data_IF_262013542407
#
_entry.id   IF_262013542407
#
_cell.length_a   1.000
_cell.length_b   1.000
_cell.length_c   1.000
_cell.angle_alpha   90.00
_cell.angle_beta   90.00
_cell.angle_gamma   90.00
#
_symmetry.space_group_name_H-M   'P 1'
#
loop_
_entity.id
_entity.type
_entity.pdbx_description
1 polymer ?
#
# COMPACT_ATOMS: atom_id res chain seq x y z
N UNK A 1 1.41 15.09 1.88
CA UNK A 1 0.63 14.71 0.85
C UNK A 1 -1.06 14.76 1.64
N UNK A 2 -1.60 15.26 1.57
CA UNK A 2 -3.20 14.31 2.33
C UNK A 2 -3.85 13.70 1.68
N UNK A 3 -4.44 12.81 2.44
CA UNK A 3 -5.74 11.77 1.43
C UNK A 3 -6.12 12.28 0.38
N UNK A 4 -6.85 13.66 0.41
CA UNK A 4 -7.35 14.64 -0.54
C UNK A 4 -6.59 14.87 -1.61
N UNK A 5 -5.81 15.53 -1.27
CA UNK A 5 -4.67 15.99 -2.74
C UNK A 5 -4.31 14.82 -3.46
N UNK A 6 -3.97 12.94 -2.70
CA UNK A 6 -3.50 12.27 -3.10
C UNK A 6 -4.61 11.57 -4.34
N UNK A 7 -6.17 11.58 -3.86
CA UNK A 7 -6.87 11.30 -4.54
C UNK A 7 -7.22 12.63 -6.12
N UNK A 8 -7.43 13.80 -5.45
CA UNK A 8 -7.05 14.81 -6.82
C UNK A 8 -6.06 14.33 -7.72
N UNK A 9 -4.88 13.89 -7.35
CA UNK A 9 -3.93 13.84 -8.23
C UNK A 9 -4.09 12.53 -8.85
N UNK A 10 -4.16 11.45 -8.18
CA UNK A 10 -4.40 9.55 -8.67
C UNK A 10 -5.59 9.19 -8.68
N UNK A 11 -6.56 9.48 -8.27
CA UNK A 11 -8.16 9.15 -8.46
C UNK A 11 -8.47 9.16 -9.87
N UNK A 12 -9.41 8.03 -9.66
CA UNK A 12 -10.38 7.92 -10.90
C UNK A 12 -10.80 9.13 -12.11
N UNK A 13 -10.89 10.26 -10.81
CA UNK A 13 -11.35 11.20 -11.29
C UNK A 13 -10.62 13.01 -10.97
N UNK A 14 -9.17 12.04 -10.90
CA UNK A 14 -7.93 12.92 -10.85
C UNK A 14 -7.33 13.09 -12.30
N UNK A 15 -6.20 14.36 -11.77
CA UNK A 15 -6.36 15.23 -12.61
C UNK A 15 -5.03 14.38 -13.83
N UNK A 16 -4.34 13.25 -13.25
CA UNK A 16 -3.72 12.66 -14.50
C UNK A 16 -4.44 11.55 -14.74
N UNK A 17 -5.96 10.86 -14.54
CA UNK A 17 -6.94 10.37 -15.25
C UNK A 17 -7.51 11.87 -16.16
N UNK A 18 -8.08 12.47 -15.89
CA UNK A 18 -8.62 13.90 -16.81
C UNK A 18 -7.77 14.22 -17.74
N UNK A 19 -6.54 14.36 -17.81
CA UNK A 19 -5.57 15.01 -19.11
C UNK A 19 -5.50 13.77 -19.45
N UNK A 20 -5.22 12.75 -19.17
CA UNK A 20 -4.98 11.42 -20.50
C UNK A 20 -6.40 11.21 -20.88
N UNK A 21 -7.53 10.83 -20.59
CA UNK A 21 -9.01 11.61 -21.16
C UNK A 21 -9.33 11.85 -22.16
N UNK A 22 -8.41 13.45 -21.57
CA UNK A 22 -8.72 14.45 -22.81
C UNK A 22 -8.13 14.56 -24.01
N UNK A 23 -6.40 14.47 -23.53
CA UNK A 23 -5.83 14.97 -24.42
C UNK A 23 -4.84 13.75 -24.98
N UNK A 24 -5.06 12.00 -24.18
CA UNK A 24 -3.88 11.21 -24.74
C UNK A 24 -5.01 9.89 -25.32
N UNK A 25 -6.70 9.46 -24.72
CA UNK A 25 -6.94 8.13 -25.04
C UNK A 25 -7.48 8.15 -26.35
N UNK A 26 -7.44 9.23 -27.57
CA UNK A 26 -7.80 8.89 -28.43
C UNK A 26 -6.55 8.24 -29.29
N UNK A 27 -5.20 8.26 -28.81
CA UNK A 27 -4.07 7.82 -29.43
C UNK A 27 -3.17 7.03 -28.54
N UNK A 28 -3.49 6.56 -27.70
CA UNK A 28 -2.67 5.84 -26.57
C UNK A 28 -3.61 4.38 -26.43
N UNK A 29 -2.90 3.19 -26.73
CA UNK A 29 -3.56 2.15 -26.09
C UNK A 29 -2.99 1.95 -24.95
N UNK A 30 -3.83 2.01 -23.50
CA UNK A 30 -3.66 2.19 -22.23
C UNK A 30 -3.43 0.83 -21.74
N UNK A 31 -3.40 -0.43 -22.45
CA UNK A 31 -3.29 -1.75 -21.72
C UNK A 31 -1.93 -2.49 -22.05
N UNK A 32 -1.45 -1.78 -23.45
CA UNK A 32 0.36 -1.59 -23.63
C UNK A 32 0.77 -0.69 -23.60
N UNK A 33 0.44 1.01 -22.59
CA UNK A 33 1.16 2.22 -23.31
C UNK A 33 1.86 2.50 -23.91
N UNK A 34 1.82 2.27 -25.16
CA UNK A 34 1.87 2.99 -26.75
C UNK A 34 0.86 3.60 -27.38
N UNK A 35 1.73 4.17 -28.30
CA UNK A 35 0.69 5.01 -29.24
C UNK A 35 0.20 4.58 -30.54
N UNK A 36 -1.18 4.31 -30.17
CA UNK A 36 -2.10 3.90 -31.38
C UNK A 36 -1.17 4.40 -32.59
N UNK A 37 -1.37 3.21 -33.71
CA UNK A 37 -0.81 3.84 -35.15
C UNK A 37 -1.71 4.92 -35.66
N UNK A 38 -1.00 5.72 -36.43
CA UNK A 38 -1.75 6.98 -37.14
C UNK A 38 -2.17 6.14 -38.24
N UNK A 39 -3.21 6.69 -39.06
CA UNK A 39 -3.71 6.15 -40.25
C UNK A 39 -2.71 6.34 -41.65
N UNK A 40 -1.36 6.88 -40.89
CA UNK A 40 -0.63 6.96 -42.11
C UNK A 40 0.78 6.00 -42.26
N UNK A 41 0.65 4.90 -41.03
CA UNK A 41 1.38 3.89 -40.67
C UNK A 41 2.48 3.82 -40.19
N UNK A 42 2.80 4.84 -39.05
CA UNK A 42 3.65 4.74 -38.25
C UNK A 42 3.88 3.60 -37.11
N UNK A 43 5.30 3.39 -36.59
CA UNK A 43 5.02 2.78 -36.02
C UNK A 43 5.01 2.95 -34.24
N UNK A 44 4.23 1.91 -33.61
CA UNK A 44 4.36 1.80 -32.50
C UNK A 44 5.34 2.12 -31.63
N UNK A 45 5.60 3.56 -30.93
CA UNK A 45 6.66 3.60 -30.00
C UNK A 45 6.15 3.69 -28.50
N UNK A 46 7.02 2.87 -27.46
CA UNK A 46 6.71 3.48 -26.22
C UNK A 46 7.63 4.85 -26.15
N UNK A 47 6.79 5.80 -25.81
CA UNK A 47 7.00 7.00 -26.04
C UNK A 47 7.41 7.48 -23.91
N UNK A 48 8.55 7.80 -23.69
CA UNK A 48 8.93 8.19 -22.19
C UNK A 48 7.50 9.15 -21.60
N UNK A 49 7.31 9.92 -22.20
CA UNK A 49 6.05 11.03 -22.08
C UNK A 49 4.44 10.07 -21.34
N UNK A 50 4.58 8.97 -21.66
CA UNK A 50 3.52 8.02 -21.02
C UNK A 50 4.04 7.51 -19.56
N UNK A 51 5.29 7.04 -19.43
CA UNK A 51 5.35 6.65 -18.08
C UNK A 51 4.89 7.01 -17.03
N UNK A 52 5.01 8.59 -17.03
CA UNK A 52 3.93 8.72 -15.58
C UNK A 52 2.39 8.40 -15.71
N UNK A 53 1.95 8.39 -16.89
CA UNK A 53 0.47 8.35 -16.67
C UNK A 53 0.64 6.40 -16.39
N UNK A 54 1.60 5.77 -16.95
CA UNK A 54 1.46 4.59 -16.44
C UNK A 54 1.68 4.21 -14.82
N UNK A 55 2.41 4.98 -14.57
CA UNK A 55 2.76 4.98 -13.12
C UNK A 55 1.84 5.64 -12.05
N UNK A 56 0.97 6.51 -12.88
CA UNK A 56 -0.31 7.08 -12.06
C UNK A 56 -1.43 5.94 -11.94
N UNK A 57 -1.62 5.23 -12.89
CA UNK A 57 -2.69 4.31 -13.26
C UNK A 57 -2.37 2.99 -12.13
N UNK A 58 -0.90 2.87 -12.16
CA UNK A 58 -1.05 1.83 -11.23
C UNK A 58 -0.89 2.20 -9.75
N UNK A 59 -0.33 3.43 -9.16
CA UNK A 59 -1.10 3.98 -8.08
C UNK A 59 -2.13 3.83 -7.78
N UNK A 60 -3.07 4.48 -9.00
CA UNK A 60 -4.29 4.36 -8.88
C UNK A 60 -5.54 2.99 -8.38
N UNK A 61 -4.27 1.88 -9.07
CA UNK A 61 -5.60 0.44 -8.73
C UNK A 61 -4.78 0.05 -7.66
N UNK A 62 -3.79 0.25 -7.01
CA UNK A 62 -3.76 -0.11 -5.49
C UNK A 62 -4.13 0.66 -4.30
N UNK A 63 -4.57 1.69 -4.92
CA UNK A 63 -4.90 2.92 -3.86
C UNK A 63 -6.85 3.09 -3.70
N UNK A 64 -7.36 2.87 -4.87
CA UNK A 64 -8.82 3.11 -5.14
C UNK A 64 -9.39 1.87 -6.05
N UNK A 65 -8.50 0.81 -5.76
CA UNK A 65 -9.63 -0.28 -5.91
C UNK A 65 -11.14 -0.36 -5.43
N UNK A 66 -11.89 -0.88 -6.44
CA UNK A 66 -13.35 -0.94 -6.35
C UNK A 66 -14.04 0.22 -6.44
N UNK A 67 -13.26 1.65 -7.16
CA UNK A 67 -13.81 3.34 -7.23
C UNK A 67 -14.26 3.90 -6.21
N UNK A 68 -13.48 3.82 -5.15
CA UNK A 68 -13.38 4.49 -3.57
C UNK A 68 -12.97 5.57 -4.07
N UNK A 69 -14.08 7.02 -3.55
CA UNK A 69 -13.16 8.45 -4.04
C UNK A 69 -11.75 8.84 -3.24
N UNK A 70 -11.55 7.76 -2.19
CA UNK A 70 -10.61 8.51 -1.01
C UNK A 70 -9.51 6.99 -1.13
N UNK A 71 -8.56 7.26 -0.85
CA UNK A 71 -6.95 6.15 -1.22
C UNK A 71 -8.05 4.86 0.02
N UNK A 72 -7.53 4.09 -0.73
CA UNK A 72 -8.34 2.16 0.69
C UNK A 72 -7.55 1.19 0.57
N UNK A 73 -7.09 0.77 1.47
CA UNK A 73 -6.53 -0.19 1.46
C UNK A 73 -6.89 -1.72 2.19
N UNK A 74 -7.12 -2.45 1.62
CA UNK A 74 -7.85 -3.72 2.40
C UNK A 74 -6.14 -4.68 2.52
N UNK A 75 -5.79 -5.50 3.24
CA UNK A 75 -4.76 -6.17 4.07
C UNK A 75 -5.37 -7.79 4.96
N UNK A 76 -5.26 -8.61 4.32
CA UNK A 76 -4.95 -10.08 5.14
C UNK A 76 -3.77 -10.21 6.13
N UNK A 77 -3.85 -10.41 7.63
CA UNK A 77 -2.38 -10.10 8.57
C UNK A 77 -2.52 -11.40 9.35
N UNK A 78 -1.53 -12.43 9.39
CA UNK A 78 -1.76 -13.39 10.28
C UNK A 78 -0.03 -12.93 11.00
N UNK A 79 -0.30 -13.31 12.59
CA UNK A 79 1.48 -13.16 12.83
C UNK A 79 1.78 -14.87 12.27
N UNK A 80 2.91 -14.94 12.12
CA UNK A 80 3.50 -16.39 11.51
C UNK A 80 4.92 -17.19 12.48
N UNK A 81 5.67 -15.89 13.26
CA UNK A 81 6.74 -16.11 14.14
C UNK A 81 6.75 -15.32 14.72
N UNK A 82 6.92 -15.30 16.25
CA UNK A 82 7.03 -14.71 17.03
C UNK A 82 8.25 -14.93 18.32
N UNK A 83 9.10 -14.16 18.53
CA UNK A 83 10.10 -14.52 19.69
C UNK A 83 9.39 -15.06 20.86
N UNK A 84 9.92 -16.13 21.15
CA UNK A 84 9.49 -17.02 22.32
C UNK A 84 9.69 -16.00 23.67
N UNK A 85 10.53 -14.97 24.12
CA UNK A 85 10.17 -14.25 24.87
C UNK A 85 9.31 -12.98 24.83
N UNK A 86 8.64 -13.09 24.14
CA UNK A 86 7.15 -12.57 24.17
C UNK A 86 6.36 -13.29 23.92
N UNK A 87 5.14 -13.46 25.13
CA UNK A 87 4.41 -13.71 25.89
C UNK A 87 3.09 -12.99 24.58
N UNK A 88 2.73 -11.66 24.59
CA UNK A 88 1.85 -11.59 23.37
C UNK A 88 1.86 -10.15 22.81
N UNK A 89 0.83 -9.76 21.59
CA UNK A 89 0.73 -8.91 21.28
C UNK A 89 -0.15 -7.91 20.96
N UNK A 90 -0.60 -7.20 20.83
CA UNK A 90 -1.48 -6.44 20.00
C UNK A 90 -1.42 -5.48 19.02
N UNK A 91 -1.73 -5.62 17.84
CA UNK A 91 -1.60 -4.50 16.62
C UNK A 91 -3.42 -4.25 16.60
N UNK A 92 -3.13 -2.97 17.10
CA UNK A 92 -4.45 -1.85 16.35
C UNK A 92 -3.99 -1.51 15.02
N UNK A 93 -4.70 -1.11 14.22
CA UNK A 93 -4.56 -0.74 13.31
C UNK A 93 -6.35 0.48 12.91
N UNK A 94 -6.05 1.55 13.34
CA UNK A 94 -7.64 2.23 13.40
C UNK A 94 -8.46 2.21 13.58
N UNK A 95 -8.74 1.12 14.80
CA UNK A 95 -9.64 0.57 15.74
C UNK A 95 -9.70 -1.11 15.16
N UNK A 96 -9.35 -1.75 14.43
CA UNK A 96 -9.03 -2.80 14.26
C UNK A 96 -7.89 -3.68 14.62
N UNK A 97 -8.63 -4.45 16.28
CA UNK A 97 -7.29 -5.46 16.47
C UNK A 97 -6.99 -6.92 16.39
N UNK A 98 -5.85 -6.88 16.09
CA UNK A 98 -4.99 -8.12 15.85
C UNK A 98 -4.88 -8.61 17.35
N UNK A 99 -4.82 -9.63 17.94
CA UNK A 99 -4.21 -10.13 19.10
C UNK A 99 -3.34 -11.69 19.16
N UNK A 100 -2.30 -11.61 19.58
CA UNK A 100 -1.58 -13.11 19.14
C UNK A 100 -0.71 -13.57 20.47
N UNK A 101 -0.88 -14.94 20.99
CA UNK A 101 -0.65 -15.15 21.75
C UNK A 101 0.34 -16.55 21.86
N UNK A 102 1.16 -16.40 21.17
CA UNK A 102 1.39 -18.15 20.39
C UNK A 102 0.36 -19.42 20.31
N UNK A 103 -0.89 -18.72 19.97
CA UNK A 103 -1.85 -19.58 19.52
C UNK A 103 -1.81 -19.99 18.15
N UNK A 104 -3.51 -20.60 17.54
CA UNK A 104 -3.49 -20.69 16.12
C UNK A 104 -3.36 -19.36 15.55
N UNK A 105 -2.29 -19.60 14.22
CA UNK A 105 -1.85 -18.62 13.59
C UNK A 105 -3.61 -18.04 12.76
N UNK A 106 -4.09 -17.63 12.94
CA UNK A 106 -5.35 -16.67 12.37
C UNK A 106 -5.44 -15.45 11.84
N UNK A 107 -5.85 -15.48 10.62
CA UNK A 107 -5.66 -14.52 9.76
C UNK A 107 -6.89 -13.09 10.08
N UNK A 108 -6.61 -11.96 9.84
CA UNK A 108 -7.44 -10.65 10.06
C UNK A 108 -7.65 -10.14 9.08
N UNK A 109 -8.67 -9.59 8.46
CA UNK A 109 -8.74 -8.86 7.43
C UNK A 109 -8.65 -7.14 8.09
N UNK A 110 -8.05 -6.07 7.49
CA UNK A 110 -7.53 -5.26 8.23
C UNK A 110 -8.05 -3.96 7.07
N UNK A 111 -8.41 -3.15 7.28
CA UNK A 111 -8.70 -1.91 6.27
C UNK A 111 -8.20 -0.47 6.93
N UNK A 112 -7.65 0.10 5.84
CA UNK A 112 -6.93 1.48 6.34
C UNK A 112 -7.97 2.40 5.35
N UNK A 113 -7.96 3.61 5.57
CA UNK A 113 -8.68 4.06 6.92
C UNK A 113 -9.72 2.88 7.39
N UNK A 114 -9.52 2.79 8.69
CA UNK A 114 -10.48 2.11 9.42
C UNK A 114 -11.71 3.32 9.89
N UNK A 115 -13.06 2.43 10.87
CA UNK A 115 -13.85 2.86 10.99
C UNK A 115 -13.94 4.14 11.73
N UNK A 116 -12.77 3.99 12.36
CA UNK A 116 -12.74 5.11 14.06
C UNK A 116 -12.02 5.82 13.74
N UNK A 117 -11.46 6.66 12.75
CA UNK A 117 -11.10 7.70 12.07
C UNK A 117 -9.69 8.47 13.32
N UNK A 118 -9.07 7.55 14.08
CA UNK A 118 -7.67 7.46 14.74
C UNK A 118 -6.98 8.10 13.83
N UNK A 119 -7.05 7.56 12.91
CA UNK A 119 -5.53 7.63 12.05
C UNK A 119 -4.37 7.36 12.78
N UNK A 120 -4.32 6.13 13.57
CA UNK A 120 -3.65 5.53 14.27
C UNK A 120 -3.16 4.46 13.90
N UNK A 121 -1.35 3.72 14.20
CA UNK A 121 -1.78 2.24 14.05
C UNK A 121 -0.62 1.81 15.16
N UNK A 122 -0.69 0.98 15.77
CA UNK A 122 0.18 0.48 17.36
C UNK A 122 0.24 -0.94 17.70
N UNK A 123 1.49 -1.61 17.49
CA UNK A 123 2.16 -2.78 17.71
C UNK A 123 2.35 -2.71 18.82
N UNK A 124 1.86 -3.15 20.15
CA UNK A 124 2.16 -3.27 21.71
C UNK A 124 2.35 -4.80 22.10
N UNK A 125 3.66 -5.06 22.52
CA UNK A 125 4.23 -6.04 22.90
C UNK A 125 4.72 -6.32 24.21
N UNK A 126 4.16 -7.68 25.19
CA UNK A 126 4.50 -7.44 26.31
C UNK A 126 5.49 -9.07 26.22
N UNK A 127 6.14 -9.11 27.09
CA UNK A 127 7.35 -9.66 27.34
C UNK A 127 7.07 -10.68 28.49
N UNK A 128 8.02 -11.81 28.63
CA UNK A 128 7.97 -12.71 29.91
C UNK A 128 8.37 -12.68 31.18
N UNK A 129 9.33 -11.03 30.78
CA UNK A 129 9.45 -10.34 32.38
C UNK A 129 7.62 -9.15 32.77
N UNK A 130 6.61 -9.18 32.04
CA UNK A 130 5.88 -8.29 32.26
C UNK A 130 6.47 -6.66 31.78
N UNK A 131 7.27 -6.81 31.12
CA UNK A 131 7.67 -5.37 30.41
C UNK A 131 6.79 -5.51 28.94
N UNK A 132 6.56 -4.00 29.03
CA UNK A 132 5.63 -3.51 27.81
C UNK A 132 6.01 -2.62 26.51
N UNK A 133 6.23 -2.94 25.18
CA UNK A 133 7.18 -1.78 24.62
C UNK A 133 5.92 -1.77 23.38
N UNK A 134 5.90 -0.44 22.50
CA UNK A 134 5.08 -0.61 21.61
C UNK A 134 6.07 0.16 20.46
N UNK A 135 5.86 -0.25 19.23
CA UNK A 135 5.81 0.68 17.76
C UNK A 135 4.48 1.80 17.76
N UNK A 136 4.70 3.10 17.63
CA UNK A 136 3.50 3.60 17.24
C UNK A 136 3.43 4.54 15.62
N UNK A 137 2.40 4.39 15.40
CA UNK A 137 2.55 5.73 14.34
C UNK A 137 1.42 6.59 14.02
N UNK A 138 1.18 7.47 13.75
CA UNK A 138 -0.45 8.13 13.34
C UNK A 138 -0.20 9.16 12.53
N UNK A 139 -1.71 9.71 12.41
CA UNK A 139 -1.74 10.54 10.73
C UNK A 139 -2.55 9.78 9.73
N UNK A 140 -2.79 10.68 8.76
CA UNK A 140 -3.23 9.73 7.26
C UNK A 140 -2.57 8.69 6.56
N UNK A 141 -1.55 8.42 6.94
CA UNK A 141 -0.46 7.45 6.33
C UNK A 141 -0.08 6.90 7.46
N UNK A 142 -0.51 6.58 9.06
CA UNK A 142 0.32 5.87 9.79
C UNK A 142 0.11 4.20 9.23
N UNK A 143 -0.40 3.81 8.67
CA UNK A 143 -0.64 2.21 8.63
C UNK A 143 1.04 2.35 7.53
N UNK A 144 1.14 3.34 6.37
CA UNK A 144 2.69 3.41 5.66
C UNK A 144 4.12 3.74 6.41
N UNK A 145 3.79 4.52 7.25
CA UNK A 145 4.56 5.28 8.50
C UNK A 145 4.94 3.45 9.28
N UNK A 146 4.08 2.53 9.48
CA UNK A 146 4.37 1.66 10.45
C UNK A 146 5.39 0.51 9.70
N UNK A 147 4.85 0.11 8.22
CA UNK A 147 5.83 -0.32 7.60
C UNK A 147 6.75 0.13 7.32
N UNK A 148 6.91 1.22 7.04
CA UNK A 148 8.36 1.92 6.97
C UNK A 148 9.29 1.25 8.35
N UNK A 149 8.94 1.47 9.21
CA UNK A 149 9.64 1.06 10.33
C UNK A 149 9.61 -0.52 10.37
N UNK A 150 8.97 -1.27 9.88
CA UNK A 150 9.34 -2.83 9.48
C UNK A 150 10.05 -3.32 8.10
N UNK A 151 11.02 -4.58 8.33
CA UNK A 151 11.49 -4.89 6.93
C UNK A 151 10.84 -5.95 6.77
N UNK A 152 10.29 -5.84 5.22
CA UNK A 152 9.25 -6.36 4.39
C UNK A 152 10.66 -6.94 3.09
N UNK A 153 10.08 -8.53 3.26
CA UNK A 153 10.55 -9.28 2.11
C UNK A 153 9.41 -9.56 1.14
N UNK A 154 9.79 -9.93 0.23
CA UNK A 154 8.83 -10.04 -0.86
C UNK A 154 7.93 -11.69 -0.75
N UNK A 155 6.86 -11.67 -1.05
CA UNK A 155 6.65 -13.25 -0.95
C UNK A 155 6.74 -14.03 -2.26
N UNK A 156 5.70 -15.21 -2.18
CA UNK A 156 5.29 -16.30 -3.36
C UNK A 156 4.83 -15.76 -4.26
N UNK A 157 4.08 -14.52 -3.90
CA UNK A 157 2.89 -13.57 -4.99
C UNK A 157 3.08 -11.89 -5.00
N UNK A 158 2.85 -11.49 -5.90
CA UNK A 158 3.12 -10.30 -5.94
C UNK A 158 2.06 -9.40 -4.67
N UNK A 159 1.09 -10.02 -4.73
CA UNK A 159 0.30 -9.58 -3.24
C UNK A 159 0.56 -9.86 -1.79
N UNK A 160 1.63 -10.80 -2.12
CA UNK A 160 2.13 -11.36 -0.54
C UNK A 160 3.50 -10.84 -0.36
N UNK A 161 3.62 -10.41 1.37
CA UNK A 161 4.95 -10.30 1.88
C UNK A 161 5.16 -10.27 3.35
N UNK A 162 5.79 -10.79 3.96
CA UNK A 162 6.44 -10.73 5.32
C UNK A 162 6.70 -9.41 5.79
N UNK A 163 6.39 -9.10 6.90
CA UNK A 163 6.63 -7.73 7.61
C UNK A 163 7.38 -8.10 9.06
N UNK A 164 8.46 -7.62 9.56
CA UNK A 164 9.22 -8.33 10.55
C UNK A 164 9.15 -6.98 11.05
N UNK A 165 8.79 -6.90 12.15
CA UNK A 165 8.76 -6.08 13.42
C UNK A 165 9.98 -6.61 14.02
N UNK A 166 10.51 -5.27 15.12
CA UNK A 166 11.75 -5.33 15.93
C UNK A 166 11.27 -4.96 17.02
N UNK A 167 11.20 -5.16 18.32
CA UNK A 167 10.89 -4.34 19.36
C UNK A 167 10.89 -4.65 20.38
N UNK A 168 11.74 -3.73 20.94
CA UNK A 168 12.80 -3.72 22.08
C UNK A 168 13.81 -5.42 21.63
N UNK A 169 14.83 -5.24 20.34
CA UNK A 169 15.32 -6.33 20.17
C UNK A 169 14.83 -7.90 20.02
N UNK A 170 13.40 -7.63 20.35
CA UNK A 170 12.31 -8.95 19.65
C UNK A 170 11.77 -8.95 18.51
N UNK A 171 11.57 -9.97 17.73
CA UNK A 171 11.15 -10.17 16.96
C UNK A 171 9.42 -10.36 16.45
N UNK A 172 8.85 -10.10 15.81
CA UNK A 172 7.40 -10.47 15.26
C UNK A 172 7.11 -10.27 13.78
N UNK A 173 7.37 -11.61 13.10
CA UNK A 173 6.81 -11.83 12.11
C UNK A 173 5.28 -12.25 11.29
N UNK A 174 4.93 -11.27 10.24
CA UNK A 174 3.80 -11.01 10.00
C UNK A 174 4.12 -11.58 8.70
N UNK A 175 3.15 -12.40 8.17
CA UNK A 175 2.18 -12.54 6.92
C UNK A 175 1.61 -11.59 6.77
N UNK A 176 1.55 -10.74 5.38
CA UNK A 176 0.73 -9.67 4.25
C UNK A 176 0.34 -10.12 3.44
N UNK A 177 -1.05 -10.44 3.24
CA UNK A 177 -1.98 -10.17 1.48
C UNK A 177 -2.64 -8.93 1.37
N UNK A 178 -1.84 -8.54 0.42
CA UNK A 178 -2.90 -7.10 0.03
C UNK A 178 -4.06 -7.48 -0.87
N UNK A 179 -4.74 -6.58 -0.75
CA UNK A 179 -6.15 -6.87 -1.88
C UNK A 179 -6.00 -6.89 -2.80
N UNK A 180 -4.93 -5.77 -3.20
CA UNK A 180 -4.38 -5.09 -4.53
C UNK A 180 -3.57 -6.00 -5.11
N UNK A 181 -3.23 -5.71 -6.47
CA UNK A 181 -2.02 -6.89 -6.85
C UNK A 181 -0.87 -7.00 -6.83
N UNK A 182 -0.25 -6.01 -6.05
CA UNK A 182 1.05 -5.36 -5.58
C UNK A 182 1.27 -4.85 -4.27
N UNK A 183 2.24 -4.77 -3.61
CA UNK A 183 2.51 -4.60 -2.44
C UNK A 183 2.09 -2.37 -2.55
N UNK A 184 1.31 -2.25 -1.42
CA UNK A 184 1.47 -0.93 -1.18
C UNK A 184 2.26 0.03 -0.41
N UNK A 185 2.89 -1.18 0.18
CA UNK A 185 4.27 -0.42 0.94
C UNK A 185 5.48 -0.45 0.14
N UNK A 186 5.77 -1.10 -0.68
CA UNK A 186 7.19 -1.10 -1.79
C UNK A 186 6.86 -1.01 -3.09
N UNK A 187 5.47 -0.08 -3.32
CA UNK A 187 5.32 0.26 -4.58
C UNK A 187 6.34 1.18 -5.61
N UNK A 188 6.86 0.84 -6.03
CA UNK A 188 8.31 1.58 -6.93
C UNK A 188 7.39 2.60 -7.51
N UNK A 189 6.36 2.60 -8.34
CA UNK A 189 5.49 3.67 -9.02
C UNK A 189 5.34 4.78 -8.42
N UNK A 190 4.85 4.64 -7.20
CA UNK A 190 4.89 5.99 -6.35
C UNK A 190 6.42 6.43 -5.62
N UNK A 191 7.01 5.06 -5.47
CA UNK A 191 8.37 6.51 -4.61
C UNK A 191 9.15 7.07 -5.96
N UNK A 192 9.55 6.49 -7.35
CA UNK A 192 9.72 7.03 -8.52
C UNK A 192 8.95 7.96 -9.64
N UNK A 193 7.41 8.09 -8.65
CA UNK A 193 6.80 8.84 -9.32
C UNK A 193 7.54 10.52 -9.74
N UNK A 194 7.17 11.13 -10.21
CA UNK A 194 7.29 12.70 -10.70
C UNK A 194 5.90 12.73 -11.81
N UNK A 195 6.07 14.08 -11.45
CA UNK A 195 4.70 14.59 -12.46
C UNK A 195 5.06 14.91 -13.86
N UNK A 196 5.01 14.16 -14.73
CA UNK A 196 5.33 14.70 -15.77
C UNK A 196 5.69 16.37 -16.28
N UNK A 197 6.87 16.59 -17.20
CA UNK A 197 7.07 17.71 -17.62
C UNK A 197 5.96 18.45 -18.24
N UNK A 198 6.24 19.25 -19.55
CA UNK A 198 5.42 19.60 -20.26
C UNK A 198 4.91 18.78 -21.38
N UNK A 199 3.80 18.64 -22.04
CA UNK A 199 3.88 17.80 -23.40
C UNK A 199 3.36 18.88 -24.38
#
# INVERSE_FOLDING_TARGET
MTPQDFARLFGSNGLMQEFFDKNLASSVDASTWTLKRSADGGERAKDESLVAFQKANVIRNVFFAGGEALPRLKLDMKVVEMDTSIISIALDVDGTVLRYAHGPQISHTIVWPGARGRQEVSLQVVDNAGGQSAIKTDGAWALHRFFDKLVIAAGSKPETFTATATVNERKVIFEVTASSVQNPFRLTQLQSFRCPGQF
#
